data_IF_453429336150
#
_entry.id   IF_453429336150
#
_cell.length_a   1.000
_cell.length_b   1.000
_cell.length_c   1.000
_cell.angle_alpha   90.00
_cell.angle_beta   90.00
_cell.angle_gamma   90.00
#
_symmetry.space_group_name_H-M   'P 1'
#
loop_
_entity.id
_entity.type
_entity.pdbx_description
1 polymer ?
#
# COMPACT_ATOMS: atom_id res chain seq x y z
N UNK A 1 -10.29 58.96 -28.09
CA UNK A 1 -8.81 58.18 -28.49
C UNK A 1 -8.33 57.22 -26.68
N UNK A 2 -8.90 57.76 -25.56
CA UNK A 2 -8.37 57.55 -24.45
C UNK A 2 -9.21 56.09 -23.97
N UNK A 3 -10.56 55.71 -24.53
CA UNK A 3 -11.73 54.86 -24.31
C UNK A 3 -11.17 53.52 -24.73
N UNK A 4 -10.60 53.68 -25.90
CA UNK A 4 -10.36 52.45 -26.86
C UNK A 4 -8.59 52.17 -26.44
N UNK A 5 -7.63 52.46 -25.83
CA UNK A 5 -6.82 52.26 -25.48
C UNK A 5 -6.90 51.27 -24.19
N UNK A 6 -8.07 52.00 -23.56
CA UNK A 6 -7.97 51.13 -22.08
C UNK A 6 -8.48 50.11 -22.07
N UNK A 7 -9.91 49.41 -23.02
CA UNK A 7 -10.24 48.18 -23.49
C UNK A 7 -9.49 47.24 -24.15
N UNK A 8 -8.06 48.15 -25.18
CA UNK A 8 -6.84 47.46 -25.74
C UNK A 8 -6.52 46.57 -24.35
N UNK A 9 -5.89 47.38 -23.47
CA UNK A 9 -5.35 47.21 -22.62
C UNK A 9 -5.58 46.03 -21.59
N UNK A 10 -7.23 46.25 -21.21
CA UNK A 10 -7.52 45.23 -20.75
C UNK A 10 -7.81 44.16 -20.99
N UNK A 11 -8.29 43.81 -22.12
CA UNK A 11 -8.14 42.64 -23.27
C UNK A 11 -6.36 41.91 -23.41
N UNK A 12 -5.72 42.74 -22.90
CA UNK A 12 -4.22 42.21 -23.31
C UNK A 12 -4.23 41.43 -21.87
N UNK A 13 -4.20 42.47 -21.08
CA UNK A 13 -4.12 42.15 -19.51
C UNK A 13 -4.94 40.59 -18.92
N UNK A 14 -5.99 40.63 -19.91
CA UNK A 14 -6.74 39.75 -19.32
C UNK A 14 -7.13 38.35 -20.36
N UNK A 15 -6.12 38.36 -21.48
CA UNK A 15 -5.25 37.35 -22.44
C UNK A 15 -4.29 36.55 -21.34
N UNK A 16 -3.06 37.87 -21.11
CA UNK A 16 -2.09 37.28 -20.60
C UNK A 16 -2.34 36.26 -19.12
N UNK A 17 -3.95 36.80 -18.25
CA UNK A 17 -3.86 36.19 -16.78
C UNK A 17 -4.30 34.77 -17.22
N UNK A 18 -5.31 34.72 -18.88
CA UNK A 18 -5.71 33.39 -19.12
C UNK A 18 -4.72 32.44 -19.71
N UNK A 19 -3.75 33.34 -20.24
CA UNK A 19 -2.58 32.09 -21.03
C UNK A 19 -1.49 32.15 -19.31
N UNK A 20 -2.03 32.57 -18.16
CA UNK A 20 -1.06 32.19 -17.20
C UNK A 20 -1.98 31.11 -16.36
N UNK A 21 -2.74 30.26 -17.33
CA UNK A 21 -3.33 29.10 -16.45
C UNK A 21 -2.14 28.49 -15.51
N UNK A 22 -1.68 28.55 -14.58
CA UNK A 22 -0.91 27.50 -14.12
C UNK A 22 -1.52 26.35 -14.64
N UNK A 23 -0.68 25.90 -15.55
CA UNK A 23 -0.43 23.99 -15.30
C UNK A 23 -0.28 23.57 -13.99
N UNK A 24 -1.46 23.14 -13.54
CA UNK A 24 -1.58 22.48 -12.37
C UNK A 24 -0.88 21.04 -12.83
N UNK A 25 0.75 21.00 -12.25
CA UNK A 25 1.45 20.25 -12.50
C UNK A 25 1.04 18.94 -11.52
N UNK A 26 0.00 18.59 -11.61
CA UNK A 26 -0.83 16.90 -10.81
C UNK A 26 0.58 16.22 -11.03
N UNK A 27 1.02 15.91 -10.14
CA UNK A 27 2.04 15.12 -9.97
C UNK A 27 2.04 13.97 -10.76
N UNK A 28 2.46 13.05 -11.94
CA UNK A 28 2.20 12.23 -12.14
C UNK A 28 2.36 10.76 -11.52
N UNK A 29 2.07 9.97 -11.81
CA UNK A 29 2.46 8.50 -11.23
C UNK A 29 3.73 8.71 -11.91
N UNK A 30 4.58 7.72 -11.18
CA UNK A 30 6.50 7.63 -11.85
C UNK A 30 6.04 6.30 -12.00
N UNK A 31 6.75 6.03 -12.80
CA UNK A 31 7.14 4.62 -13.34
C UNK A 31 8.20 4.23 -12.58
N UNK A 32 8.37 2.70 -11.58
CA UNK A 32 8.94 2.30 -11.26
C UNK A 32 9.77 0.84 -12.23
N UNK A 33 9.17 0.32 -12.55
CA UNK A 33 10.02 -0.81 -13.91
C UNK A 33 8.61 -1.42 -14.29
N UNK A 34 8.88 -1.70 -15.50
CA UNK A 34 7.99 -2.30 -16.39
C UNK A 34 7.88 -4.04 -16.66
N UNK A 35 6.72 -4.33 -16.52
CA UNK A 35 5.65 -6.04 -16.60
C UNK A 35 6.04 -6.60 -15.33
N UNK A 36 4.80 -7.69 -15.68
CA UNK A 36 4.59 -8.24 -13.95
C UNK A 36 5.20 -8.44 -13.40
N UNK A 37 6.53 -9.08 -13.45
CA UNK A 37 7.32 -9.49 -11.99
C UNK A 37 8.14 -8.33 -12.02
N UNK A 38 7.72 -7.30 -12.04
CA UNK A 38 7.89 -6.13 -11.01
C UNK A 38 7.02 -5.38 -10.58
N UNK A 39 5.79 -5.69 -10.24
CA UNK A 39 4.42 -5.23 -9.88
C UNK A 39 4.56 -5.04 -7.97
N UNK A 40 4.38 -3.87 -7.56
CA UNK A 40 4.22 -3.65 -6.40
C UNK A 40 2.92 -4.20 -5.53
N UNK A 41 2.83 -5.47 -5.03
CA UNK A 41 2.19 -5.98 -3.86
C UNK A 41 1.70 -5.35 -2.62
N UNK A 42 2.78 -5.37 -2.28
CA UNK A 42 2.95 -4.49 -0.78
C UNK A 42 4.13 -3.35 -0.55
N UNK A 43 4.63 -2.93 0.49
CA UNK A 43 4.90 -1.71 0.43
C UNK A 43 5.33 -1.89 2.28
N UNK A 44 6.39 -1.51 2.74
CA UNK A 44 6.85 -0.86 4.16
C UNK A 44 8.09 0.48 3.73
N UNK A 45 8.03 1.77 4.78
CA UNK A 45 8.42 2.08 4.95
C UNK A 45 9.80 1.98 5.59
N UNK A 46 11.27 2.19 5.29
CA UNK A 46 12.45 2.25 5.73
C UNK A 46 13.11 3.14 6.30
N UNK A 47 12.78 3.93 5.00
CA UNK A 47 13.52 5.71 5.77
C UNK A 47 12.77 6.67 5.29
N UNK A 48 12.88 7.37 6.38
CA UNK A 48 12.30 9.37 5.84
C UNK A 48 13.56 9.59 6.00
N UNK A 49 13.97 10.97 5.15
CA UNK A 49 15.01 11.98 5.56
C UNK A 49 14.70 13.28 4.57
N UNK A 50 14.49 14.04 4.99
CA UNK A 50 13.69 15.31 4.60
C UNK A 50 12.74 14.77 3.07
N UNK A 51 12.65 14.80 1.83
CA UNK A 51 11.97 14.43 0.63
C UNK A 51 12.47 13.47 0.27
N UNK A 52 13.37 12.67 0.81
CA UNK A 52 13.68 11.49 0.61
C UNK A 52 13.03 10.17 1.39
N UNK A 53 12.62 9.36 0.82
CA UNK A 53 11.78 7.94 1.29
C UNK A 53 12.28 6.99 0.47
N UNK A 54 12.70 6.08 1.23
CA UNK A 54 13.09 4.55 1.08
C UNK A 54 12.11 3.55 1.45
N UNK A 55 11.30 2.69 0.74
CA UNK A 55 10.54 1.86 0.79
C UNK A 55 11.23 0.14 0.23
N UNK A 56 10.74 -0.55 1.16
CA UNK A 56 10.91 -2.00 0.73
C UNK A 56 9.62 -2.34 0.54
N UNK A 57 10.15 -2.98 -0.79
CA UNK A 57 8.33 -3.68 -1.35
C UNK A 57 8.50 -5.25 -1.67
N UNK A 58 7.17 -5.93 -1.64
CA UNK A 58 7.44 -7.35 -1.66
C UNK A 58 6.88 -7.34 -3.56
N UNK A 59 6.88 -8.33 -4.35
CA UNK A 59 6.15 -8.53 -5.97
C UNK A 59 5.18 -10.21 -5.45
N UNK A 60 4.20 -10.31 -5.74
CA UNK A 60 3.20 -11.83 -5.87
C UNK A 60 4.10 -12.45 -6.68
N UNK A 61 5.48 -12.47 -7.38
CA UNK A 61 6.12 -13.58 -7.61
C UNK A 61 5.94 -14.89 -7.81
N UNK A 62 5.83 -15.77 -8.53
CA UNK A 62 5.74 -17.42 -8.84
C UNK A 62 6.84 -18.52 -8.88
N UNK A 63 7.95 -17.75 -9.66
CA UNK A 63 9.35 -18.51 -10.28
C UNK A 63 10.09 -18.64 -10.22
N UNK A 64 11.24 -19.20 -9.78
CA UNK A 64 12.39 -19.04 -9.40
C UNK A 64 13.42 -18.00 -9.77
N UNK A 65 13.39 -17.29 -10.99
CA UNK A 65 13.87 -16.18 -11.11
C UNK A 65 13.56 -14.92 -11.62
N UNK A 66 12.24 -14.91 -10.61
CA UNK A 66 11.91 -13.87 -10.97
C UNK A 66 12.51 -12.99 -8.96
N UNK A 67 11.92 -11.84 -8.94
CA UNK A 67 12.57 -11.29 -7.90
C UNK A 67 10.93 -11.51 -6.31
N UNK A 68 11.27 -11.39 -5.75
CA UNK A 68 10.59 -11.28 -4.42
C UNK A 68 10.43 -10.02 -3.82
N UNK A 69 11.94 -9.20 -3.80
CA UNK A 69 11.80 -7.91 -2.20
C UNK A 69 12.76 -7.08 -3.52
N UNK A 70 12.54 -6.13 -3.32
CA UNK A 70 13.51 -5.17 -3.87
C UNK A 70 12.93 -3.42 -2.52
N UNK A 71 14.37 -2.60 -2.85
CA UNK A 71 13.91 -1.16 -2.34
C UNK A 71 13.71 -0.33 -3.35
N UNK A 72 12.75 0.65 -3.47
CA UNK A 72 12.52 1.69 -4.22
C UNK A 72 12.71 3.16 -3.41
N UNK A 73 13.82 3.98 -4.15
CA UNK A 73 13.84 5.33 -3.14
C UNK A 73 13.21 6.20 -4.10
N UNK A 74 12.29 7.12 -3.53
CA UNK A 74 11.74 8.20 -4.16
C UNK A 74 12.76 9.64 -3.60
N UNK A 75 13.00 10.10 -4.21
CA UNK A 75 14.22 11.36 -4.28
C UNK A 75 13.43 12.92 -4.96
N UNK A 76 12.31 13.18 -4.36
CA UNK A 76 12.08 14.71 -4.38
C UNK A 76 11.16 14.26 -5.98
N UNK A 77 10.78 14.79 -6.90
CA UNK A 77 10.50 15.01 -8.11
C UNK A 77 10.98 13.63 -9.57
N UNK A 78 12.35 13.32 -8.61
CA UNK A 78 12.95 12.99 -9.62
C UNK A 78 12.41 11.56 -10.04
N UNK A 79 13.09 10.13 -10.64
CA UNK A 79 12.68 9.02 -11.15
C UNK A 79 12.77 7.81 -9.93
N UNK A 80 11.85 6.96 -9.39
CA UNK A 80 12.10 6.11 -8.50
C UNK A 80 13.42 5.61 -8.93
N UNK A 81 14.21 5.02 -8.10
CA UNK A 81 15.13 4.23 -8.16
C UNK A 81 14.52 3.16 -7.51
N UNK A 82 15.53 1.74 -8.37
CA UNK A 82 14.84 0.56 -7.86
C UNK A 82 15.91 -0.02 -7.90
N UNK A 83 16.04 -1.31 -6.48
CA UNK A 83 16.97 -2.32 -6.22
C UNK A 83 16.65 -3.74 -5.72
N UNK A 84 16.97 -4.91 -6.82
CA UNK A 84 16.56 -6.04 -6.01
C UNK A 84 17.09 -6.32 -5.04
N UNK A 85 16.79 -6.94 -4.31
CA UNK A 85 17.17 -7.91 -2.93
C UNK A 85 17.28 -9.42 -3.03
N UNK A 86 18.35 -10.09 -2.36
CA UNK A 86 18.61 -11.26 -2.92
C UNK A 86 17.42 -11.71 -1.82
N UNK A 87 16.65 -13.02 -2.29
CA UNK A 87 16.33 -13.75 -0.96
C UNK A 87 17.31 -15.07 -0.57
N UNK A 88 17.37 -15.24 0.72
CA UNK A 88 18.50 -15.67 1.55
C UNK A 88 18.37 -16.91 0.83
N UNK A 89 19.68 -18.07 -0.17
CA UNK A 89 19.44 -18.86 -0.97
C UNK A 89 19.41 -20.41 -0.32
N UNK A 90 19.14 -20.28 1.05
CA UNK A 90 19.23 -21.47 2.04
C UNK A 90 17.37 -21.42 2.58
N UNK A 91 16.48 -20.61 2.15
CA UNK A 91 15.50 -20.55 2.60
C UNK A 91 14.69 -20.60 0.95
N UNK A 92 13.30 -21.61 1.79
CA UNK A 92 12.49 -21.86 -0.06
C UNK A 92 12.27 -20.37 -0.23
N UNK A 93 12.46 -20.13 -1.30
CA UNK A 93 11.58 -18.54 -2.25
C UNK A 93 10.06 -18.91 -1.54
N UNK A 94 9.64 -17.84 -1.37
CA UNK A 94 8.07 -17.59 -1.29
C UNK A 94 7.01 -17.85 -2.62
N UNK A 95 6.20 -18.02 -2.75
CA UNK A 95 5.13 -18.01 -3.89
C UNK A 95 3.79 -16.75 -3.12
N UNK A 96 3.80 -16.08 -4.22
CA UNK A 96 2.80 -15.17 -4.14
C UNK A 96 2.27 -13.81 -2.74
N UNK A 97 3.61 -13.26 -2.84
CA UNK A 97 4.28 -11.95 -1.47
C UNK A 97 2.87 -11.15 -1.94
N UNK A 98 2.03 -10.93 -1.07
CA UNK A 98 1.25 -10.09 -1.71
C UNK A 98 1.42 -9.17 -0.34
N UNK A 99 1.29 -8.75 0.95
CA UNK A 99 1.67 -7.91 1.61
C UNK A 99 3.17 -7.86 2.47
N UNK A 100 3.19 -6.35 3.00
CA UNK A 100 4.12 -5.86 3.85
C UNK A 100 3.99 -5.34 4.46
N UNK A 101 4.59 -5.40 6.25
CA UNK A 101 4.23 -4.07 7.22
C UNK A 101 5.35 -4.55 7.57
N UNK A 102 5.83 -2.87 8.53
CA UNK A 102 7.37 -2.98 9.40
C UNK A 102 6.90 -3.48 10.47
N UNK A 103 7.56 -3.74 11.62
CA UNK A 103 7.14 -4.40 12.76
C UNK A 103 7.51 -3.31 13.86
N UNK A 104 6.52 -3.53 14.69
CA UNK A 104 6.57 -1.52 15.45
C UNK A 104 7.82 -1.54 16.42
N UNK A 105 8.06 -0.28 16.69
CA UNK A 105 9.68 -0.20 17.31
C UNK A 105 10.70 -1.11 17.28
N UNK A 106 11.17 -0.99 15.70
CA UNK A 106 11.92 -1.65 15.37
C UNK A 106 13.11 -0.79 14.38
N UNK A 107 12.47 0.85 14.79
CA UNK A 107 13.31 1.86 13.63
C UNK A 107 13.15 1.42 11.86
N UNK A 108 12.40 0.65 11.73
CA UNK A 108 12.11 0.09 10.27
C UNK A 108 12.97 -0.90 10.15
N UNK A 109 13.89 -1.31 10.98
CA UNK A 109 14.97 -2.91 10.30
C UNK A 109 13.92 -4.37 10.48
N UNK A 110 13.00 -4.13 10.52
CA UNK A 110 12.52 -5.45 10.92
C UNK A 110 10.57 -5.62 10.02
N UNK A 111 10.62 -6.42 9.62
CA UNK A 111 9.08 -6.80 8.54
C UNK A 111 8.81 -7.73 8.82
N UNK A 112 7.43 -7.97 8.49
CA UNK A 112 6.35 -9.02 8.47
C UNK A 112 5.64 -9.30 7.00
N UNK A 113 6.20 -9.60 5.82
CA UNK A 113 5.18 -9.90 4.72
C UNK A 113 4.80 -11.30 4.74
N UNK A 114 3.82 -11.36 3.60
CA UNK A 114 2.49 -12.69 4.17
C UNK A 114 2.54 -12.63 2.36
N UNK A 115 2.44 -13.66 2.20
CA UNK A 115 2.00 -14.49 1.07
C UNK A 115 0.04 -15.05 1.33
N UNK A 116 -0.45 -15.08 -0.25
CA UNK A 116 -1.82 -15.35 -0.03
C UNK A 116 -2.44 -16.50 0.33
N UNK A 117 -1.68 -16.98 0.47
CA UNK A 117 -1.91 -18.84 1.15
C UNK A 117 -1.78 -18.24 3.06
N UNK A 118 -1.47 -17.37 3.09
CA UNK A 118 -1.89 -17.25 5.05
C UNK A 118 -0.01 -17.52 5.66
N UNK A 119 0.89 -17.87 5.28
CA UNK A 119 1.97 -18.17 5.58
C UNK A 119 2.99 -16.67 5.37
N UNK A 120 3.60 -16.45 6.76
CA UNK A 120 3.99 -14.93 6.93
C UNK A 120 5.49 -15.31 7.48
N UNK A 121 6.69 -14.07 7.00
CA UNK A 121 8.09 -14.39 7.17
C UNK A 121 8.40 -12.99 7.87
N UNK A 122 9.13 -13.52 8.63
CA UNK A 122 9.83 -11.91 9.45
C UNK A 122 11.01 -11.76 9.12
N UNK A 123 11.45 -10.99 8.36
CA UNK A 123 12.38 -9.87 7.77
C UNK A 123 13.02 -9.53 8.89
N UNK A 124 14.40 -9.07 8.04
CA UNK A 124 15.16 -8.34 8.69
C UNK A 124 15.99 -7.47 8.01
N UNK A 125 16.48 -6.34 7.54
CA UNK A 125 16.65 -5.75 6.88
C UNK A 125 18.03 -4.54 6.90
N UNK A 126 19.38 -5.24 6.56
CA UNK A 126 20.09 -4.39 6.70
C UNK A 126 20.45 -3.10 5.37
N UNK A 127 19.78 -2.01 5.58
CA UNK A 127 19.68 -1.23 4.78
C UNK A 127 21.03 -0.46 4.48
N UNK A 128 22.04 -0.53 4.59
CA UNK A 128 22.87 -0.04 4.47
C UNK A 128 23.98 -1.14 3.40
N UNK A 129 24.16 -2.62 3.80
CA UNK A 129 24.35 -3.54 2.65
C UNK A 129 23.14 -3.76 2.17
N UNK A 130 22.42 -3.40 1.92
CA UNK A 130 20.99 -3.94 1.35
C UNK A 130 20.96 -5.84 1.55
N UNK A 131 20.76 -5.25 2.23
CA UNK A 131 20.88 -7.22 2.63
C UNK A 131 19.36 -7.62 3.32
N UNK A 132 18.62 -8.99 2.49
CA UNK A 132 17.43 -9.15 3.99
C UNK A 132 18.13 -10.54 4.39
N UNK A 133 17.63 -11.20 5.73
CA UNK A 133 17.69 -12.42 6.29
C UNK A 133 16.12 -12.95 7.07
N UNK A 134 15.87 -14.03 6.73
CA UNK A 134 14.80 -14.53 7.19
C UNK A 134 14.85 -14.96 8.96
N UNK A 135 14.14 -14.17 9.43
CA UNK A 135 14.23 -14.61 10.95
C UNK A 135 13.56 -15.71 11.25
N UNK A 136 11.81 -15.78 10.76
CA UNK A 136 10.91 -17.15 11.49
C UNK A 136 9.91 -16.29 10.61
N UNK A 137 9.73 -18.05 9.86
CA UNK A 137 8.49 -18.51 9.24
C UNK A 137 6.96 -19.07 10.12
N UNK A 138 6.13 -18.40 9.89
CA UNK A 138 4.93 -18.66 10.83
C UNK A 138 3.66 -18.44 9.93
N UNK A 139 2.25 -18.91 10.40
CA UNK A 139 1.03 -18.98 9.38
C UNK A 139 0.43 -18.12 10.17
N UNK A 140 -0.65 -17.28 9.49
CA UNK A 140 -2.01 -16.60 9.84
C UNK A 140 -2.98 -18.22 10.97
N UNK A 141 -3.63 -17.05 11.91
CA UNK A 141 -5.05 -18.54 12.56
C UNK A 141 -5.24 -19.01 11.47
N UNK A 142 -6.20 -20.32 12.61
CA UNK A 142 -6.80 -20.99 11.45
C UNK A 142 -7.73 -20.05 10.33
N UNK A 143 -8.15 -20.49 9.01
CA UNK A 143 -9.16 -19.67 8.36
C UNK A 143 -9.51 -20.24 7.40
N UNK A 144 -10.96 -19.77 6.79
CA UNK A 144 -11.64 -20.84 5.86
C UNK A 144 -10.55 -21.30 4.67
N UNK A 145 -10.85 -22.59 4.16
CA UNK A 145 -10.77 -22.96 2.89
C UNK A 145 -10.65 -22.33 1.90
N UNK A 146 -9.49 -21.86 1.29
CA UNK A 146 -9.80 -20.88 0.06
C UNK A 146 -9.86 -19.69 -0.21
N UNK A 147 -9.53 -19.08 1.31
CA UNK A 147 -8.69 -17.99 2.20
C UNK A 147 -7.45 -17.07 0.73
N UNK A 148 -7.59 -15.93 0.06
CA UNK A 148 -6.72 -15.63 -0.81
C UNK A 148 -6.17 -13.95 0.42
N UNK A 149 -4.89 -14.67 0.43
CA UNK A 149 -4.79 -12.93 1.61
C UNK A 149 -4.00 -11.92 0.81
N UNK A 150 -4.33 -10.74 0.03
CA UNK A 150 -3.82 -9.45 0.00
C UNK A 150 -3.32 -8.68 1.40
N UNK A 151 -3.48 -8.76 2.09
CA UNK A 151 -2.94 -7.52 2.92
C UNK A 151 -3.03 -8.21 4.42
N UNK A 152 -1.77 -7.40 4.98
CA UNK A 152 -1.29 -7.55 6.46
C UNK A 152 -0.81 -6.19 6.90
N UNK A 153 -1.23 -5.88 8.26
CA UNK A 153 -0.77 -4.70 8.70
C UNK A 153 -0.33 -5.05 10.30
N UNK A 154 0.85 -4.50 10.87
CA UNK A 154 0.79 -4.30 12.15
C UNK A 154 1.15 -3.06 12.48
N UNK A 155 -0.05 -2.84 13.75
CA UNK A 155 0.41 -1.66 14.28
C UNK A 155 0.40 -1.44 16.14
N UNK A 156 1.44 -0.26 16.52
CA UNK A 156 1.43 -0.43 18.09
C UNK A 156 -0.04 0.33 18.15
N UNK A 157 -0.54 0.29 19.10
CA UNK A 157 -1.44 0.79 19.68
C UNK A 157 -1.86 0.87 21.25
N UNK A 158 -1.21 2.03 21.90
CA UNK A 158 -0.94 1.83 23.19
C UNK A 158 -0.27 0.76 23.92
N UNK A 159 0.87 0.26 23.44
CA UNK A 159 1.68 -0.28 23.79
C UNK A 159 1.54 -1.96 23.88
N UNK A 160 0.52 -2.40 22.36
CA UNK A 160 0.19 -3.48 22.50
C UNK A 160 0.11 -3.77 20.79
N UNK A 161 1.23 -4.59 20.27
CA UNK A 161 1.12 -4.96 18.84
C UNK A 161 0.29 -5.25 18.19
N UNK A 162 -0.93 -4.93 17.50
CA UNK A 162 -2.38 -5.14 16.77
C UNK A 162 -1.84 -5.77 15.29
N UNK A 163 -2.34 -6.99 15.15
CA UNK A 163 -2.51 -7.68 13.88
C UNK A 163 -3.93 -7.39 13.37
N UNK A 164 -4.24 -6.65 11.67
CA UNK A 164 -5.16 -6.86 11.15
C UNK A 164 -4.63 -7.04 9.50
N UNK A 165 -5.29 -8.40 9.37
CA UNK A 165 -5.21 -8.77 7.58
C UNK A 165 -6.70 -9.08 6.92
N UNK A 166 -7.03 -9.14 5.84
CA UNK A 166 -8.06 -10.03 4.90
C UNK A 166 -7.62 -10.52 3.63
N UNK A 167 -8.83 -11.43 3.82
CA UNK A 167 -8.95 -11.75 2.85
C UNK A 167 -9.99 -11.02 2.11
N UNK A 168 -9.11 -10.83 0.44
CA UNK A 168 -9.65 -9.82 -0.37
C UNK A 168 -10.48 -9.73 -0.76
N UNK A 169 -11.71 -10.48 -0.94
CA UNK A 169 -13.09 -10.71 -1.47
C UNK A 169 -12.56 -10.45 -3.13
N UNK A 170 -13.99 -10.70 -3.64
CA UNK A 170 -13.51 -10.79 -4.88
C UNK A 170 -15.19 -10.21 -5.59
N UNK A 171 -14.95 -9.61 -6.84
CA UNK A 171 -17.10 -9.24 -7.41
C UNK A 171 -17.94 -9.24 -6.07
N UNK A 172 -18.52 -10.48 -6.06
CA UNK A 172 -19.83 -9.95 -5.08
C UNK A 172 -19.36 -10.68 -3.60
N UNK A 173 -18.16 -11.58 -3.52
CA UNK A 173 -17.99 -11.86 -2.43
C UNK A 173 -17.22 -11.20 -1.62
N UNK A 174 -17.53 -10.20 -0.43
CA UNK A 174 -17.14 -9.71 0.30
C UNK A 174 -15.93 -10.23 1.19
N UNK A 175 -14.70 -9.17 0.98
CA UNK A 175 -13.49 -9.66 1.70
C UNK A 175 -13.69 -9.66 3.09
N UNK A 176 -13.15 -10.33 3.66
CA UNK A 176 -13.24 -10.66 5.11
C UNK A 176 -11.88 -10.23 5.74
N UNK A 177 -11.99 -8.94 6.90
CA UNK A 177 -10.78 -8.24 7.52
C UNK A 177 -11.31 -8.71 8.88
N UNK A 178 -9.88 -9.37 9.25
CA UNK A 178 -9.87 -10.28 10.63
C UNK A 178 -8.85 -9.37 11.35
N UNK A 179 -8.83 -9.02 12.69
CA UNK A 179 -7.52 -8.45 13.73
C UNK A 179 -7.81 -9.33 15.54
N UNK A 180 -5.87 -9.17 15.53
CA UNK A 180 -6.23 -9.78 17.27
C UNK A 180 -4.87 -9.01 17.34
N UNK A 181 -4.55 -9.55 18.60
CA UNK A 181 -3.22 -9.08 19.37
C UNK A 181 -2.07 -10.75 19.04
N UNK A 182 -0.72 -9.45 18.31
CA UNK A 182 0.34 -10.40 18.07
C UNK A 182 1.64 -10.30 18.93
N UNK A 183 1.93 -11.47 19.40
CA UNK A 183 2.81 -11.91 20.05
C UNK A 183 3.94 -11.97 19.26
N UNK A 184 5.11 -11.08 19.41
CA UNK A 184 6.09 -11.26 18.87
C UNK A 184 7.38 -12.15 18.94
N UNK A 185 7.39 -12.56 20.12
CA UNK A 185 8.03 -13.75 20.18
C UNK A 185 7.37 -15.20 20.28
N UNK A 186 6.11 -15.42 20.41
CA UNK A 186 5.32 -16.73 19.94
C UNK A 186 5.10 -16.74 18.62
N UNK A 187 5.77 -15.77 17.63
CA UNK A 187 4.89 -15.72 16.32
C UNK A 187 3.62 -15.86 15.92
N UNK A 188 2.55 -15.87 17.00
CA UNK A 188 1.25 -16.00 17.39
C UNK A 188 0.45 -15.10 17.29
N UNK A 189 -1.12 -15.03 16.84
CA UNK A 189 -1.93 -14.16 16.62
C UNK A 189 -3.21 -14.62 17.11
N UNK A 190 -3.75 -13.99 18.24
CA UNK A 190 -4.55 -13.80 19.05
C UNK A 190 -5.78 -13.59 18.50
N UNK A 191 -6.53 -14.23 17.45
CA UNK A 191 -7.86 -13.37 16.48
C UNK A 191 -8.65 -12.70 17.75
N UNK A 192 -9.32 -11.60 18.03
CA UNK A 192 -10.17 -10.84 18.28
C UNK A 192 -11.27 -11.02 17.78
N UNK A 193 -11.33 -10.81 16.22
CA UNK A 193 -12.71 -10.96 15.88
C UNK A 193 -12.40 -10.59 14.26
N UNK A 194 -13.42 -10.76 13.26
CA UNK A 194 -13.81 -10.58 12.08
C UNK A 194 -14.58 -10.34 11.17
N UNK A 195 -14.77 -9.37 10.28
CA UNK A 195 -16.16 -9.06 9.75
C UNK A 195 -16.01 -8.59 7.96
N UNK A 196 -17.27 -8.92 7.38
CA UNK A 196 -16.87 -8.80 5.89
C UNK A 196 -17.14 -7.15 5.75
N UNK A 197 -16.48 -7.43 4.36
CA UNK A 197 -16.36 -5.67 3.84
C UNK A 197 -16.18 -5.85 2.76
N UNK A 198 -16.93 -4.30 2.18
CA UNK A 198 -17.18 -4.06 0.43
C UNK A 198 -17.29 -2.69 0.70
N UNK A 199 -16.30 -2.41 -0.59
CA UNK A 199 -16.16 -0.87 -1.27
C UNK A 199 -17.53 -0.79 -2.17
N UNK A 200 -17.69 0.40 -2.49
CA UNK A 200 -18.49 0.64 -3.48
C UNK A 200 -17.95 1.34 -4.79
N UNK A 201 -16.86 1.20 -5.11
CA UNK A 201 -15.93 1.46 -6.33
C UNK A 201 -14.60 0.62 -5.79
N UNK A 202 -13.69 -0.10 -7.14
CA UNK A 202 -14.20 -0.30 -8.10
C UNK A 202 -15.64 -1.22 -8.37
N UNK A 203 -16.41 -1.27 -9.48
CA UNK A 203 -16.84 -2.43 -9.74
C UNK A 203 -16.50 -3.10 -11.13
N UNK A 204 -17.61 -4.16 -10.75
CA UNK A 204 -17.48 -5.54 -11.69
C UNK A 204 -16.48 -6.18 -11.01
N UNK A 205 -15.15 -6.70 -11.12
CA UNK A 205 -14.56 -7.62 -11.14
C UNK A 205 -13.59 -7.00 -9.84
N UNK A 206 -14.42 -6.71 -9.27
CA UNK A 206 -13.17 -5.96 -7.33
C UNK A 206 -12.71 -6.80 -6.92
N UNK A 207 -11.52 -6.90 -6.49
CA UNK A 207 -10.44 -6.91 -5.04
C UNK A 207 -11.13 -5.99 -4.03
N UNK A 208 -12.24 -6.36 -3.15
CA UNK A 208 -12.50 -5.23 -2.48
C UNK A 208 -11.40 -4.79 -1.04
N UNK A 209 -10.12 -5.79 -0.73
CA UNK A 209 -9.24 -5.37 -0.39
C UNK A 209 -7.94 -5.82 -1.13
N UNK A 210 -7.10 -4.80 -1.27
CA UNK A 210 -5.71 -5.02 -2.20
C UNK A 210 -4.88 -4.84 -1.32
N UNK A 211 -4.91 -3.83 -0.27
CA UNK A 211 -3.64 -3.53 0.98
C UNK A 211 -5.01 -2.93 2.51
N UNK A 212 -4.18 -2.89 2.94
CA UNK A 212 -4.41 -2.40 4.47
C UNK A 212 -3.22 -1.54 5.04
N UNK A 213 -3.66 -0.58 5.81
CA UNK A 213 -2.49 -0.04 6.57
C UNK A 213 -3.12 0.62 7.70
N UNK A 214 -2.86 0.56 8.70
CA UNK A 214 -3.35 1.51 10.22
C UNK A 214 -1.91 2.75 10.67
N UNK A 215 -2.64 3.74 11.03
CA UNK A 215 -1.99 4.65 11.36
C UNK A 215 -1.79 4.56 12.91
N UNK A 216 -1.36 5.38 13.19
CA UNK A 216 -0.87 4.81 14.82
C UNK A 216 -1.98 5.50 15.84
N UNK A 217 -3.28 6.34 15.26
CA UNK A 217 -4.63 6.96 15.47
C UNK A 217 -5.10 5.55 15.82
N UNK A 218 -5.07 4.62 14.95
CA UNK A 218 -5.91 3.49 14.48
C UNK A 218 -6.74 3.82 13.59
N UNK A 219 -6.61 4.77 12.78
CA UNK A 219 -7.36 4.85 11.40
C UNK A 219 -6.97 4.03 10.91
N UNK A 220 -8.05 2.69 9.70
CA UNK A 220 -7.27 1.77 9.09
C UNK A 220 -7.72 2.54 7.49
N UNK A 221 -6.97 2.33 6.67
CA UNK A 221 -6.92 2.91 5.28
C UNK A 221 -6.84 0.98 4.46
N UNK A 222 -7.51 0.99 3.48
CA UNK A 222 -7.55 0.30 2.61
C UNK A 222 -7.21 0.75 0.87
N UNK A 223 -6.95 0.04 0.28
CA UNK A 223 -7.06 -0.09 -1.21
C UNK A 223 -7.70 -1.17 -2.10
N UNK A 224 -8.57 -0.92 -2.76
CA UNK A 224 -9.00 -1.72 -3.70
C UNK A 224 -8.92 -1.48 -4.61
N UNK A 225 -8.55 -3.00 -6.16
CA UNK A 225 -8.81 -2.57 -7.29
C UNK A 225 -9.53 -3.26 -7.95
N UNK A 226 -10.02 -3.03 -9.29
CA UNK A 226 -10.62 -3.67 -10.55
C UNK A 226 -9.46 -4.65 -10.80
N UNK A 227 -9.73 -6.37 -11.27
CA UNK A 227 -9.26 -7.36 -11.89
C UNK A 227 -10.34 -7.83 -13.55
N UNK A 228 -9.58 -6.92 -14.18
CA UNK A 228 -9.64 -7.09 -15.86
C UNK A 228 -8.92 -7.78 -16.77
N UNK A 229 -8.07 -8.19 -15.91
CA UNK A 229 -6.89 -9.39 -16.51
C UNK A 229 -5.46 -8.38 -17.15
N UNK A 230 -4.59 -9.07 -17.28
CA UNK A 230 -3.43 -8.30 -17.56
C UNK A 230 -2.89 -7.22 -18.14
N UNK A 231 -3.69 -6.65 -19.04
CA UNK A 231 -3.59 -5.49 -19.84
C UNK A 231 -4.12 -4.13 -19.24
N UNK A 232 -4.91 -3.92 -18.23
CA UNK A 232 -6.01 -3.37 -17.59
C UNK A 232 -6.96 -2.22 -18.79
N UNK A 233 -7.48 -1.45 -18.70
CA UNK A 233 -7.24 0.05 -17.74
C UNK A 233 -7.98 -0.73 -16.34
N UNK A 234 -6.74 -0.93 -15.27
CA UNK A 234 -6.89 -0.66 -13.81
C UNK A 234 -7.99 0.39 -13.11
N UNK A 235 -9.09 0.52 -12.54
CA UNK A 235 -9.91 1.50 -11.30
C UNK A 235 -9.35 0.34 -10.08
N UNK A 236 -8.96 1.70 -9.80
CA UNK A 236 -8.60 1.53 -8.53
C UNK A 236 -9.09 2.84 -6.61
N UNK A 237 -9.10 2.31 -5.79
CA UNK A 237 -9.30 3.57 -4.89
C UNK A 237 -8.78 2.99 -3.52
N UNK A 238 -8.37 4.26 -2.74
CA UNK A 238 -8.48 4.35 -1.63
C UNK A 238 -9.29 4.70 -0.86
N UNK A 239 -9.46 4.15 0.65
CA UNK A 239 -10.50 4.38 1.48
C UNK A 239 -9.97 4.56 2.89
N UNK A 240 -10.43 4.90 3.41
CA UNK A 240 -10.90 5.13 5.06
C UNK A 240 -11.92 4.29 5.75
N UNK A 241 -11.78 3.00 5.98
CA UNK A 241 -12.34 1.66 6.06
C UNK A 241 -12.93 1.75 7.42
N UNK A 242 -12.21 2.61 8.17
CA UNK A 242 -12.90 2.23 9.47
C UNK A 242 -11.45 2.79 10.65
N UNK A 243 -12.22 2.05 12.02
CA UNK A 243 -11.36 2.61 12.98
C UNK A 243 -11.02 1.18 13.77
N UNK A 244 -9.47 1.24 14.02
CA UNK A 244 -9.23 -0.40 15.14
C UNK A 244 -8.66 0.36 16.73
N UNK A 245 -9.20 0.23 18.09
CA UNK A 245 -8.66 0.42 19.29
C UNK A 245 -9.41 -0.29 19.76
N UNK A 246 -9.21 -0.09 21.49
CA UNK A 246 -9.68 -0.43 22.35
C UNK A 246 -10.34 0.21 23.45
N UNK A 247 -11.48 -0.88 23.66
CA UNK A 247 -12.56 -0.61 24.75
C UNK A 247 -12.08 -1.61 26.16
N UNK A 248 -11.56 -0.71 26.87
CA UNK A 248 -10.75 -1.27 28.08
C UNK A 248 -9.74 -2.26 27.50
N UNK A 249 -9.27 -3.57 28.09
CA UNK A 249 -8.21 -4.35 27.42
C UNK A 249 -8.60 -5.28 26.09
N UNK A 250 -10.32 -4.98 25.38
CA UNK A 250 -10.61 -5.54 24.58
C UNK A 250 -10.39 -4.74 23.24
N UNK A 251 -9.88 -5.24 22.07
CA UNK A 251 -9.63 -4.88 20.88
C UNK A 251 -10.52 -4.91 19.93
N UNK A 252 -11.57 -3.59 19.58
CA UNK A 252 -12.35 -3.45 18.71
C UNK A 252 -11.91 -2.58 17.21
N UNK A 253 -12.66 -3.53 16.31
CA UNK A 253 -12.76 -2.80 14.85
C UNK A 253 -14.30 -2.24 14.61
N UNK A 254 -14.35 -1.20 14.31
CA UNK A 254 -15.50 -0.48 13.83
C UNK A 254 -15.43 0.22 12.52
N UNK A 255 -15.84 -0.68 11.44
CA UNK A 255 -16.26 -0.27 9.65
C UNK A 255 -16.95 1.15 10.11
N UNK A 256 -16.56 1.75 9.26
CA UNK A 256 -16.72 3.02 8.58
C UNK A 256 -18.26 2.26 7.55
N UNK A 257 -19.67 3.41 8.39
CA UNK A 257 -21.06 3.07 7.47
C UNK A 257 -20.83 3.81 6.03
N UNK A 258 -20.08 4.59 6.09
CA UNK A 258 -20.17 5.46 4.94
C UNK A 258 -18.50 5.80 4.21
N UNK A 259 -18.66 4.74 3.10
CA UNK A 259 -17.35 4.68 2.58
C UNK A 259 -17.76 5.49 1.09
N UNK A 260 -16.60 6.84 1.15
CA UNK A 260 -16.10 7.23 0.62
C UNK A 260 -14.55 7.08 -0.41
N UNK A 261 -14.33 7.03 -1.30
CA UNK A 261 -12.86 7.08 -1.45
C UNK A 261 -12.17 8.08 -1.26
N UNK A 262 -11.34 8.81 -0.81
CA UNK A 262 -10.25 9.44 -0.45
C UNK A 262 -9.54 9.99 -1.73
N UNK A 263 -9.26 8.74 -2.43
CA UNK A 263 -8.77 8.84 -3.62
C UNK A 263 -9.16 7.48 -4.44
N UNK A 264 -9.15 8.10 -6.03
CA UNK A 264 -9.76 7.16 -7.16
C UNK A 264 -8.48 6.76 -8.08
N UNK A 265 -8.32 6.15 -8.87
CA UNK A 265 -7.33 5.76 -10.52
C UNK A 265 -8.57 5.08 -11.21
N UNK A 266 -8.21 5.51 -12.84
CA UNK A 266 -8.95 5.03 -13.02
C UNK A 266 -8.30 4.22 -14.16
N UNK A 267 -6.73 3.72 -13.91
CA UNK A 267 -5.49 3.86 -14.67
C UNK A 267 -4.99 2.66 -14.22
N UNK A 268 -4.42 2.83 -12.94
CA UNK A 268 -3.64 1.94 -12.34
C UNK A 268 -4.45 1.08 -10.97
N UNK A 269 -3.70 -0.44 -11.17
CA UNK A 269 -3.92 -1.06 -9.92
C UNK A 269 -3.48 -1.26 -8.70
N UNK A 270 -3.90 -0.21 -7.80
CA UNK A 270 -3.21 -0.03 -6.65
C UNK A 270 -3.28 -1.33 -5.62
N UNK A 271 -2.40 -1.77 -5.67
CA UNK A 271 -2.12 -2.85 -4.53
C UNK A 271 -1.54 -2.58 -3.51
N UNK A 272 -0.26 -2.12 -3.49
CA UNK A 272 0.37 -1.26 -2.88
C UNK A 272 0.21 0.05 -2.01
N UNK A 273 0.24 0.03 -0.78
CA UNK A 273 -0.24 1.44 0.31
C UNK A 273 0.80 1.26 0.92
N UNK A 274 1.12 2.44 1.77
CA UNK A 274 2.05 2.71 3.18
C UNK A 274 1.90 4.26 3.93
N UNK A 275 1.82 4.53 4.43
CA UNK A 275 1.35 5.44 5.54
C UNK A 275 2.54 5.96 6.20
N UNK A 276 3.42 7.25 5.37
CA UNK A 276 4.64 8.39 5.68
C UNK A 276 3.54 9.15 7.07
N UNK A 277 4.52 9.13 7.97
CA UNK A 277 4.63 9.63 9.58
C UNK A 277 4.96 11.20 8.85
N UNK A 278 4.13 12.14 10.03
CA UNK A 278 4.65 13.75 9.94
C UNK A 278 3.86 14.52 8.84
N UNK A 279 4.46 16.13 9.20
CA UNK A 279 3.47 17.26 8.58
C UNK A 279 4.18 17.10 6.68
N UNK A 280 4.94 16.35 6.34
CA UNK A 280 5.90 16.16 4.98
C UNK A 280 5.02 14.81 4.69
N UNK A 281 4.47 14.21 5.65
CA UNK A 281 4.41 12.58 5.00
C UNK A 281 2.77 12.58 4.65
N UNK A 282 2.31 11.36 4.18
CA UNK A 282 0.96 11.01 3.99
C UNK A 282 0.86 9.53 2.98
N UNK A 283 -0.39 9.61 2.55
CA UNK A 283 -0.39 7.99 1.77
C UNK A 283 0.23 8.13 0.57
N UNK A 284 0.98 6.81 0.54
CA UNK A 284 1.67 6.65 -0.79
C UNK A 284 1.32 5.33 -1.28
N UNK A 285 0.79 5.10 -2.39
CA UNK A 285 0.18 4.13 -2.78
C UNK A 285 1.25 3.45 -4.62
N UNK A 286 1.42 2.08 -4.24
CA UNK A 286 1.78 1.69 -5.50
C UNK A 286 1.04 0.41 -6.52
N UNK A 287 1.30 0.28 -7.16
CA UNK A 287 0.78 -0.50 -8.47
C UNK A 287 1.43 -2.27 -8.50
N UNK A 288 0.45 -2.63 -8.91
CA UNK A 288 0.84 -3.84 -9.97
C UNK A 288 -0.19 -4.10 -11.03
N UNK A 289 0.30 -3.20 -12.16
CA UNK A 289 -0.03 -3.00 -13.37
C UNK A 289 0.00 -4.19 -14.06
N UNK A 290 0.13 -5.12 -13.94
CA UNK A 290 0.38 -6.79 -14.61
C UNK A 290 1.85 -6.61 -15.58
N UNK A 291 1.47 -6.39 -16.81
CA UNK A 291 2.02 -6.27 -17.66
C UNK A 291 2.69 -4.48 -18.25
N UNK A 292 2.11 -3.50 -17.47
CA UNK A 292 2.72 -2.44 -17.16
C UNK A 292 3.74 -2.14 -16.10
N UNK A 293 3.58 -3.10 -15.38
CA UNK A 293 4.84 -3.37 -14.14
C UNK A 293 4.12 -2.29 -13.24
N UNK A 294 5.22 -1.60 -12.53
CA UNK A 294 4.20 -0.75 -11.54
C UNK A 294 4.92 0.93 -11.38
N UNK A 295 4.42 1.84 -10.60
CA UNK A 295 4.10 2.94 -10.69
C UNK A 295 4.22 3.38 -9.10
N UNK A 296 4.59 4.73 -8.56
CA UNK A 296 4.30 5.15 -7.26
C UNK A 296 3.66 6.48 -7.59
N UNK A 297 2.69 6.78 -6.37
CA UNK A 297 1.96 8.07 -6.11
C UNK A 297 1.86 8.26 -5.20
N UNK A 298 2.45 9.45 -4.58
CA UNK A 298 2.28 10.52 -3.45
C UNK A 298 0.56 11.14 -3.58
N UNK A 299 -0.28 10.56 -2.69
CA UNK A 299 -1.62 11.02 -2.68
C UNK A 299 -2.05 12.67 -2.25
N UNK A 300 -2.40 13.15 -2.99
CA UNK A 300 -2.51 14.73 -2.72
C UNK A 300 -1.23 15.45 -2.96
N UNK A 301 -0.27 15.12 -3.55
CA UNK A 301 1.13 16.06 -3.50
C UNK A 301 0.63 16.93 -5.04
N UNK A 302 1.16 18.07 -4.73
CA UNK A 302 1.08 19.23 -5.29
C UNK A 302 2.49 20.04 -5.87
#
# INVERSE_FOLDING_TARGET
MPRFFRLILTLVVLSVLLFISQRVFAQEWRPVRGGIPFGISGMALVQQQGDNLDFLIVHDNKKQNQGRLAIISLKGKNQPDYFPLNWPSNIKLPIDLEALTTIPNTNNSAFIALSSDGKAYHLTLDATNKNISVVKEFNLPAFPLNSNFESFNLQDINGTIVAMWAHRGEGKQPAKIYWGIFDLNKYKITTAGSANFTVPFPSGNVRHISDIKVDSAGIVYISSASDAGDDGPFQSAVYVAGYLGFSGNKIFWRQNSQLFPIYRDEYHKIEGLELVPGAAGGVIVATDDENLGSYVYVVGAE
#
